data_IF_452710683977
#
_entry.id   IF_452710683977
#
_cell.length_a   1.000
_cell.length_b   1.000
_cell.length_c   1.000
_cell.angle_alpha   90.00
_cell.angle_beta   90.00
_cell.angle_gamma   90.00
#
_symmetry.space_group_name_H-M   'P 1'
#
loop_
_entity.id
_entity.type
_entity.pdbx_description
1 polymer ?
#
# COMPACT_ATOMS: atom_id res chain seq x y z
N UNK A 1 -38.02 -40.61 2.26
CA UNK A 1 -36.92 -38.89 1.86
C UNK A 1 -36.04 -38.78 2.78
N UNK A 2 -35.50 -39.69 3.18
CA UNK A 2 -33.62 -39.07 3.90
C UNK A 2 -33.03 -38.86 3.10
N UNK A 3 -32.41 -39.94 3.23
CA UNK A 3 -31.04 -40.24 1.79
C UNK A 3 -30.85 -39.30 0.77
N UNK A 4 -32.19 -38.41 0.26
CA UNK A 4 -31.80 -37.35 -0.57
C UNK A 4 -31.20 -36.08 0.01
N UNK A 5 -32.01 -35.78 1.13
CA UNK A 5 -31.25 -35.02 2.09
C UNK A 5 -29.78 -34.61 2.59
N UNK A 6 -29.33 -36.27 2.64
CA UNK A 6 -28.10 -36.14 3.26
C UNK A 6 -26.82 -35.99 1.26
N UNK A 7 -27.66 -36.32 0.69
CA UNK A 7 -26.69 -36.10 -0.69
C UNK A 7 -26.63 -34.80 -0.72
N UNK A 8 -27.58 -34.26 -1.19
CA UNK A 8 -27.66 -32.49 -0.82
C UNK A 8 -26.69 -31.84 -0.15
N UNK A 9 -26.75 -32.22 1.17
CA UNK A 9 -25.74 -31.63 1.88
C UNK A 9 -24.09 -31.68 2.09
N UNK A 10 -24.01 -33.41 1.33
CA UNK A 10 -22.81 -34.31 1.07
C UNK A 10 -21.96 -33.09 -0.25
N UNK A 11 -22.79 -32.54 -1.04
CA UNK A 11 -22.14 -31.78 -2.40
C UNK A 11 -22.37 -30.06 -2.18
N UNK A 12 -23.20 -29.96 -0.64
CA UNK A 12 -23.18 -28.81 0.06
C UNK A 12 -21.95 -28.82 0.76
N UNK A 13 -21.28 -29.64 1.11
CA UNK A 13 -20.35 -29.62 2.12
C UNK A 13 -18.91 -29.65 0.75
N UNK A 14 -18.98 -30.41 0.24
CA UNK A 14 -18.02 -30.60 -1.06
C UNK A 14 -17.92 -28.76 -1.59
N UNK A 15 -18.65 -28.56 -1.75
CA UNK A 15 -19.06 -27.12 -2.34
C UNK A 15 -18.31 -26.39 -0.84
N UNK A 16 -18.36 -26.12 0.00
CA UNK A 16 -17.86 -25.10 1.07
C UNK A 16 -16.52 -25.40 1.06
N UNK A 17 -15.61 -26.73 0.81
CA UNK A 17 -14.14 -27.12 1.20
C UNK A 17 -14.16 -26.58 -0.45
N UNK A 18 -14.68 -26.68 -1.31
CA UNK A 18 -13.94 -26.22 -2.36
C UNK A 18 -13.78 -24.98 -2.64
N UNK A 19 -14.49 -24.09 -1.72
CA UNK A 19 -14.79 -22.22 -1.35
C UNK A 19 -13.53 -22.04 -0.32
N UNK A 20 -13.59 -23.20 0.54
CA UNK A 20 -12.40 -22.65 1.08
C UNK A 20 -10.65 -22.97 0.80
N UNK A 21 -10.48 -23.97 0.15
CA UNK A 21 -9.78 -24.42 -0.23
C UNK A 21 -8.96 -22.75 -1.34
N UNK A 22 -9.96 -22.36 -2.58
CA UNK A 22 -10.56 -21.39 -3.36
C UNK A 22 -9.63 -20.46 -2.28
N UNK A 23 -10.23 -20.10 -1.33
CA UNK A 23 -9.87 -18.98 -0.56
C UNK A 23 -8.57 -19.42 0.03
N UNK A 24 -8.61 -20.27 0.55
CA UNK A 24 -6.49 -20.61 0.82
C UNK A 24 -5.94 -20.49 -0.47
N UNK A 25 -6.23 -20.69 -1.24
CA UNK A 25 -4.97 -20.60 -2.56
C UNK A 25 -5.10 -19.46 -2.86
N UNK A 26 -6.32 -18.40 -2.81
CA UNK A 26 -6.27 -16.78 -3.40
C UNK A 26 -5.54 -16.32 -1.86
N UNK A 27 -5.58 -16.26 -0.76
CA UNK A 27 -4.90 -16.25 0.39
C UNK A 27 -3.03 -16.70 0.03
N UNK A 28 -2.81 -17.56 -0.12
CA UNK A 28 -1.80 -17.85 -0.68
C UNK A 28 -0.65 -17.30 -1.78
N UNK A 29 -2.13 -16.86 -2.72
CA UNK A 29 -1.13 -16.08 -4.10
C UNK A 29 -1.55 -14.61 -3.93
N UNK A 30 -2.24 -13.81 -3.18
CA UNK A 30 -2.38 -12.80 -3.52
C UNK A 30 -1.91 -12.06 -1.76
N UNK A 31 -2.26 -12.84 -0.97
CA UNK A 31 -2.35 -12.09 0.30
C UNK A 31 -3.70 -11.96 1.31
N UNK A 32 -3.52 -11.94 2.13
CA UNK A 32 -4.71 -11.37 2.90
C UNK A 32 -5.40 -10.04 2.31
N UNK A 33 -4.17 -9.16 2.75
CA UNK A 33 -4.34 -7.68 2.33
C UNK A 33 -5.02 -7.26 0.79
N UNK A 34 -4.57 -8.07 -0.07
CA UNK A 34 -5.00 -7.83 -1.31
C UNK A 34 -6.22 -8.13 -1.28
N UNK A 35 -7.30 -9.63 -0.74
CA UNK A 35 -7.97 -9.73 -0.64
C UNK A 35 -9.45 -8.71 -0.18
N UNK A 36 -8.98 -8.37 1.41
CA UNK A 36 -9.58 -7.50 1.70
C UNK A 36 -9.80 -6.19 1.07
N UNK A 37 -8.79 -5.29 0.51
CA UNK A 37 -8.70 -4.64 -0.42
C UNK A 37 -9.66 -4.72 -1.67
N UNK A 38 -9.76 -6.01 -2.10
CA UNK A 38 -10.61 -6.37 -3.01
C UNK A 38 -11.75 -6.12 -2.59
N UNK A 39 -12.17 -7.07 -1.47
CA UNK A 39 -13.45 -6.90 -0.80
C UNK A 39 -13.90 -5.28 -0.47
N UNK A 40 -13.04 -4.51 -0.10
CA UNK A 40 -13.38 -3.23 0.26
C UNK A 40 -13.67 -2.51 -1.46
N UNK A 41 -13.11 -2.55 -2.51
CA UNK A 41 -13.05 -1.95 -3.67
C UNK A 41 -15.05 -2.23 -4.07
N UNK A 42 -15.04 -3.77 -4.04
CA UNK A 42 -16.93 -4.05 -4.27
C UNK A 42 -17.62 -3.36 -3.87
N UNK A 43 -17.05 -3.25 -2.15
CA UNK A 43 -18.37 -2.97 -1.35
C UNK A 43 -18.25 -1.59 -1.47
N UNK A 44 -17.43 -0.60 -1.58
CA UNK A 44 -17.77 0.89 -2.10
C UNK A 44 -18.26 1.12 -3.10
N UNK A 45 -18.06 -0.04 -4.68
CA UNK A 45 -18.97 0.52 -5.64
C UNK A 45 -20.06 0.31 -5.34
N UNK A 46 -20.40 -0.48 -4.28
CA UNK A 46 -22.40 0.09 -3.88
C UNK A 46 -22.43 0.61 -2.93
N UNK A 47 -21.87 0.82 -2.30
CA UNK A 47 -21.92 1.92 -0.86
C UNK A 47 -21.53 3.51 -1.43
N UNK A 48 -20.23 3.75 -1.67
CA UNK A 48 -19.54 4.83 -1.88
C UNK A 48 -18.55 4.99 -2.73
N UNK A 49 -19.44 4.88 -4.35
CA UNK A 49 -18.21 4.54 -5.59
C UNK A 49 -16.98 5.27 -5.63
N UNK A 50 -16.88 6.92 -5.04
CA UNK A 50 -15.72 7.84 -5.54
C UNK A 50 -14.67 6.93 -4.36
N UNK A 51 -15.10 6.06 -3.34
CA UNK A 51 -13.90 5.92 -2.70
C UNK A 51 -13.12 4.78 -3.78
N UNK A 52 -13.84 3.96 -4.16
CA UNK A 52 -13.13 2.65 -5.85
C UNK A 52 -11.83 2.91 -5.87
N UNK A 53 -11.59 5.10 -6.39
CA UNK A 53 -10.39 4.96 -7.26
C UNK A 53 -9.46 5.00 -6.15
N UNK A 54 -9.33 5.33 -4.89
CA UNK A 54 -8.27 5.52 -3.46
C UNK A 54 -8.29 4.41 -3.47
N UNK A 55 -8.87 3.26 -3.04
CA UNK A 55 -8.84 1.91 -2.94
C UNK A 55 -8.17 0.75 -4.03
N UNK A 56 -8.23 1.43 -4.67
CA UNK A 56 -7.76 0.94 -6.23
C UNK A 56 -6.26 1.44 -6.52
N UNK A 57 -6.22 2.62 -5.97
CA UNK A 57 -4.48 3.01 -5.57
C UNK A 57 -3.76 2.77 -4.77
N UNK A 58 -4.40 2.28 -3.82
CA UNK A 58 -3.69 1.87 -2.57
C UNK A 58 -3.45 0.12 -2.29
N UNK A 59 -4.77 -0.54 -3.13
CA UNK A 59 -4.89 -1.98 -4.07
C UNK A 59 -3.07 -2.24 -5.21
N UNK A 60 -3.15 -1.17 -5.65
CA UNK A 60 -1.91 -1.15 -6.52
C UNK A 60 -0.98 -0.92 -5.92
N UNK A 61 -0.13 -0.04 -4.65
CA UNK A 61 0.46 0.27 -3.60
C UNK A 61 1.14 -0.93 -3.13
N UNK A 62 -0.16 -1.73 -2.50
CA UNK A 62 0.36 -3.02 -1.98
C UNK A 62 0.74 -4.02 -2.38
N UNK A 63 0.23 -4.31 -4.11
CA UNK A 63 0.90 -5.09 -4.83
C UNK A 63 2.54 -5.23 -5.20
N UNK A 64 2.91 -3.80 -5.32
CA UNK A 64 4.33 -3.73 -5.61
C UNK A 64 5.05 -3.93 -4.26
N UNK A 65 4.59 -3.73 -3.13
CA UNK A 65 5.31 -3.31 -1.74
C UNK A 65 4.88 -4.61 -0.91
N UNK A 66 4.38 -5.61 -1.02
CA UNK A 66 3.87 -6.82 -0.43
C UNK A 66 3.03 -6.86 0.66
N UNK A 67 2.99 -5.21 1.56
CA UNK A 67 1.84 -4.96 2.32
C UNK A 67 1.62 -3.80 2.69
N UNK A 68 0.92 -3.39 3.50
CA UNK A 68 0.06 -1.92 3.54
C UNK A 68 1.29 -1.22 4.57
N UNK A 69 2.52 -1.42 4.63
CA UNK A 69 3.95 -1.26 5.14
C UNK A 69 4.13 -0.04 4.61
N UNK A 70 4.42 0.15 2.89
CA UNK A 70 3.91 1.09 2.14
C UNK A 70 3.61 2.41 2.33
N UNK A 71 2.66 2.74 3.42
CA UNK A 71 2.06 3.51 3.35
C UNK A 71 2.84 4.27 4.88
N UNK A 72 3.14 3.73 5.79
CA UNK A 72 4.12 3.87 6.59
C UNK A 72 5.55 4.69 6.24
N UNK A 73 5.70 3.66 5.25
CA UNK A 73 7.23 4.36 4.77
C UNK A 73 7.03 5.33 3.64
N UNK A 74 6.22 5.82 2.87
CA UNK A 74 5.38 6.96 2.28
C UNK A 74 5.38 7.65 3.51
N UNK A 75 4.87 7.94 4.55
CA UNK A 75 4.16 9.17 5.57
C UNK A 75 5.92 9.57 6.02
N UNK A 76 6.97 8.67 6.49
CA UNK A 76 8.31 8.53 7.00
C UNK A 76 9.14 9.48 6.28
N UNK A 77 8.85 9.30 4.99
CA UNK A 77 9.92 9.60 3.92
C UNK A 77 9.34 10.92 3.45
N UNK A 78 8.19 11.52 3.34
CA UNK A 78 7.47 12.32 3.16
C UNK A 78 7.31 13.55 4.61
N UNK A 79 7.67 13.07 5.11
CA UNK A 79 8.05 13.42 6.62
C UNK A 79 9.36 14.04 6.49
N UNK A 80 10.35 13.57 6.70
CA UNK A 80 11.71 13.16 6.17
C UNK A 80 12.08 14.48 5.24
N UNK A 81 11.63 14.18 3.83
CA UNK A 81 11.52 15.04 3.03
C UNK A 81 11.08 16.52 3.69
N UNK A 82 9.74 16.70 3.93
CA UNK A 82 9.54 18.03 4.53
C UNK A 82 10.42 18.80 5.89
N UNK A 83 11.09 18.20 6.04
CA UNK A 83 11.92 18.52 7.65
C UNK A 83 13.28 18.69 7.16
N UNK A 84 13.84 17.70 6.05
CA UNK A 84 15.07 18.23 5.26
C UNK A 84 15.07 19.68 4.02
N UNK A 85 13.94 20.09 4.23
CA UNK A 85 14.05 20.86 2.65
C UNK A 85 14.44 22.58 3.67
N UNK A 86 13.45 22.73 4.89
CA UNK A 86 13.75 24.26 5.80
C UNK A 86 15.59 23.91 5.74
N UNK A 87 16.13 22.69 6.40
CA UNK A 87 17.06 22.48 6.80
C UNK A 87 17.90 22.84 5.58
N UNK A 88 18.10 21.99 4.63
CA UNK A 88 18.43 22.42 3.53
C UNK A 88 18.77 23.56 3.00
N UNK A 89 17.73 24.55 3.35
CA UNK A 89 17.84 25.50 2.35
C UNK A 89 18.60 26.60 3.45
N UNK A 90 18.36 26.76 4.70
CA UNK A 90 19.00 27.15 5.85
C UNK A 90 20.55 26.70 5.75
N UNK A 91 21.26 26.02 5.48
CA UNK A 91 22.28 25.22 5.33
C UNK A 91 22.85 25.70 3.76
N UNK A 92 21.80 25.88 2.81
CA UNK A 92 22.23 26.51 2.06
C UNK A 92 22.90 28.05 1.70
N UNK A 93 21.96 28.80 2.69
CA UNK A 93 22.07 30.24 3.31
C UNK A 93 23.47 30.53 3.72
N UNK A 94 23.80 29.46 4.94
CA UNK A 94 24.65 30.08 5.91
C UNK A 94 26.18 29.56 5.03
N UNK A 95 26.09 28.13 4.21
CA UNK A 95 27.47 27.68 3.75
C UNK A 95 27.53 28.40 2.33
N UNK A 96 26.44 28.70 1.28
CA UNK A 96 26.83 29.04 0.07
C UNK A 96 27.88 30.76 0.18
N UNK A 97 27.41 31.79 0.90
CA UNK A 97 28.32 32.36 1.35
C UNK A 97 29.68 32.42 1.65
N UNK A 98 29.87 31.78 2.53
CA UNK A 98 31.21 30.71 3.30
C UNK A 98 31.41 30.47 2.62
N UNK A 99 31.51 29.55 1.55
CA UNK A 99 31.72 28.52 0.43
C UNK A 99 32.50 30.06 -0.68
N UNK A 100 31.43 30.81 -1.17
CA UNK A 100 32.08 31.86 -1.88
C UNK A 100 33.22 32.76 -1.90
N UNK A 101 33.24 33.10 -0.14
CA UNK A 101 34.46 33.90 0.16
C UNK A 101 35.22 32.94 -0.03
N UNK A 102 35.73 31.87 0.63
CA UNK A 102 36.79 31.28 0.51
C UNK A 102 37.10 30.88 -0.94
N UNK A 103 36.56 30.46 -1.87
CA UNK A 103 36.73 30.85 -3.32
C UNK A 103 37.58 31.61 -4.03
N UNK A 104 37.49 32.98 -3.54
CA UNK A 104 37.31 34.44 -3.77
C UNK A 104 38.75 34.32 -3.21
N UNK A 105 38.84 34.08 -1.81
CA UNK A 105 40.47 33.91 -0.97
C UNK A 105 41.32 33.16 -1.64
N UNK A 106 41.10 31.97 -2.28
CA UNK A 106 41.86 30.93 -2.96
C UNK A 106 42.30 32.01 -4.44
N UNK A 107 41.68 32.44 -5.09
CA UNK A 107 42.06 32.69 -6.61
C UNK A 107 42.71 34.09 -6.61
N UNK A 108 43.23 34.40 -5.22
CA UNK A 108 43.92 35.88 -5.31
C UNK A 108 44.66 35.44 -4.36
N UNK A 109 45.33 34.24 -4.39
CA UNK A 109 46.81 33.82 -3.63
C UNK A 109 47.39 33.04 -4.98
#
# INVERSE_FOLDING_TARGET
>A
MIIFVSLKKLVQTFWWLILAMALYVFYQTIGLNMFFLLVLGLLSLKFVPVLFLPILLIAVGVHFSGDFSFIADAIVWGFWGLMSLPIGLAFMETVYPKFERWKQERNKG
#
